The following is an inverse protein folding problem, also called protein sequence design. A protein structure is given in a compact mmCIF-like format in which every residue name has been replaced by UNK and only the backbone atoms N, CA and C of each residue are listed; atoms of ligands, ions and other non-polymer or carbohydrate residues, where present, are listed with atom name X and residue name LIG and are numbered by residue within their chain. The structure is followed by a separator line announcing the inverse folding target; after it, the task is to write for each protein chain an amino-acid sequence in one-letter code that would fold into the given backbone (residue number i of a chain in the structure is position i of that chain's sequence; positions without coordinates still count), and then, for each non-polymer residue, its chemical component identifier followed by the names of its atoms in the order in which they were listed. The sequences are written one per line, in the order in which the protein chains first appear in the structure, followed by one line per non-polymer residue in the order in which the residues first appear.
data_IF_039414032688
#
_entry.id   IF_039414032688
#
_cell.length_a   1.000
_cell.length_b   1.000
_cell.length_c   1.000
_cell.angle_alpha   90.00
_cell.angle_beta   90.00
_cell.angle_gamma   90.00
#
_symmetry.space_group_name_H-M   'P 1'
#
loop_
_entity.id
_entity.type
_entity.pdbx_description
1 polymer ?
#
# COMPACT_ATOMS: atom_id res chain seq x y z
N UNK A 1 -27.22 -32.03 50.83
CA UNK A 1 -26.37 -31.60 49.77
C UNK A 1 -27.61 -31.09 48.53
N UNK A 2 -28.05 -30.14 48.45
CA UNK A 2 -29.27 -29.88 47.19
C UNK A 2 -28.43 -28.79 46.03
N UNK A 3 -28.70 -29.80 44.83
CA UNK A 3 -28.03 -29.03 43.78
C UNK A 3 -28.56 -27.25 43.38
N UNK A 4 -28.36 -25.67 43.56
CA UNK A 4 -28.53 -25.18 43.09
C UNK A 4 -28.61 -25.01 41.69
N UNK A 5 -29.75 -25.17 40.91
CA UNK A 5 -29.91 -24.67 39.24
C UNK A 5 -30.20 -23.11 39.23
N UNK A 6 -29.25 -22.55 38.74
CA UNK A 6 -28.94 -21.52 38.47
C UNK A 6 -29.97 -21.25 36.92
N UNK A 7 -31.22 -20.70 37.30
CA UNK A 7 -31.92 -20.36 35.22
C UNK A 7 -31.26 -18.91 35.47
N UNK A 8 -30.61 -18.74 34.28
CA UNK A 8 -30.65 -17.21 33.37
C UNK A 8 -31.81 -17.22 32.76
N UNK A 9 -32.96 -16.46 33.11
CA UNK A 9 -34.07 -15.75 32.02
C UNK A 9 -33.35 -14.78 31.71
N UNK A 10 -32.75 -14.48 29.92
CA UNK A 10 -32.52 -13.89 29.15
C UNK A 10 -34.03 -13.02 28.55
N UNK A 11 -33.98 -12.04 29.23
CA UNK A 11 -35.49 -11.02 28.85
C UNK A 11 -35.18 -9.94 27.72
N UNK A 12 -35.34 -10.10 26.27
CA UNK A 12 -34.44 -9.40 25.59
C UNK A 12 -36.34 -8.28 25.46
N UNK A 13 -35.45 -6.83 25.23
CA UNK A 13 -36.60 -6.14 25.59
C UNK A 13 -36.09 -5.05 23.76
N UNK A 14 -36.63 -4.77 22.99
CA UNK A 14 -36.15 -4.34 21.75
C UNK A 14 -37.07 -3.10 21.59
N UNK A 15 -36.86 -1.58 21.65
CA UNK A 15 -37.58 -0.68 21.69
C UNK A 15 -37.11 -0.40 20.51
N UNK A 16 -38.16 -0.10 19.59
CA UNK A 16 -37.69 0.68 18.43
C UNK A 16 -38.50 1.97 17.90
N UNK A 17 -37.96 2.77 18.34
CA UNK A 17 -38.63 4.52 18.20
C UNK A 17 -37.99 4.86 16.60
N UNK A 18 -38.68 5.29 15.19
CA UNK A 18 -38.35 5.89 14.72
C UNK A 18 -38.18 7.73 14.49
N UNK A 19 -37.24 8.03 14.36
CA UNK A 19 -36.70 9.74 14.08
C UNK A 19 -35.90 10.05 13.99
N UNK A 20 -35.15 10.27 12.55
CA UNK A 20 -33.89 11.10 12.45
C UNK A 20 -32.51 10.20 12.60
N UNK A 21 -32.08 9.24 12.01
CA UNK A 21 -30.72 9.08 12.04
C UNK A 21 -30.02 8.36 12.89
N UNK A 22 -30.14 7.32 13.68
CA UNK A 22 -29.25 6.61 13.88
C UNK A 22 -29.81 5.07 14.67
N UNK A 23 -28.93 3.70 14.55
CA UNK A 23 -29.30 2.45 14.59
C UNK A 23 -28.65 2.33 16.26
N UNK A 24 -29.36 2.65 17.23
CA UNK A 24 -28.41 2.30 19.16
C UNK A 24 -28.50 0.52 19.03
N UNK A 25 -27.76 0.01 18.88
CA UNK A 25 -27.41 -1.65 19.90
C UNK A 25 -26.93 -1.44 20.93
N UNK A 26 -27.07 -1.51 22.13
CA UNK A 26 -26.61 -1.05 23.63
C UNK A 26 -26.76 -2.65 23.97
N UNK A 27 -25.76 -3.49 24.35
CA UNK A 27 -25.96 -4.37 24.80
C UNK A 27 -25.80 -3.91 26.50
N UNK A 28 -26.68 -4.64 27.17
CA UNK A 28 -26.72 -4.19 28.88
C UNK A 28 -27.12 -5.49 30.00
N UNK A 29 -25.37 -5.88 30.51
CA UNK A 29 -25.71 -7.29 31.53
C UNK A 29 -26.09 -6.42 33.02
N UNK A 30 -27.12 -7.15 33.18
CA UNK A 30 -27.38 -6.83 34.77
C UNK A 30 -26.98 -7.37 35.59
N UNK A 31 -25.99 -7.87 36.73
CA UNK A 31 -25.86 -8.73 37.84
C UNK A 31 -26.46 -8.22 39.08
N UNK A 32 -27.19 -8.74 39.75
CA UNK A 32 -27.60 -8.58 40.90
C UNK A 32 -27.80 -9.68 42.24
N UNK A 33 -26.66 -9.25 43.19
CA UNK A 33 -26.71 -10.34 44.16
C UNK A 33 -27.54 -9.80 44.99
N UNK A 34 -28.23 -10.27 46.06
CA UNK A 34 -29.09 -10.21 47.27
C UNK A 34 -28.82 -10.52 48.52
N UNK A 35 -28.47 -9.19 48.86
CA UNK A 35 -27.76 -9.83 50.48
C UNK A 35 -28.92 -9.21 51.69
N UNK A 36 -29.26 -9.86 52.45
CA UNK A 36 -30.85 -9.43 53.38
C UNK A 36 -30.38 -8.46 54.46
N UNK A 37 -29.61 -7.38 54.23
CA UNK A 37 -29.59 -6.15 54.93
C UNK A 37 -29.78 -4.71 54.01
N UNK A 38 -31.24 -4.00 54.04
CA UNK A 38 -31.51 -3.13 53.30
C UNK A 38 -30.76 -1.90 53.91
N UNK A 39 -29.38 -1.55 52.70
CA UNK A 39 -28.79 -0.74 52.79
C UNK A 39 -28.39 -0.55 51.31
N UNK A 40 -28.82 0.56 50.63
CA UNK A 40 -28.28 0.93 49.23
C UNK A 40 -27.23 1.71 49.42
N UNK A 41 -26.10 1.00 48.91
CA UNK A 41 -24.65 2.04 48.76
C UNK A 41 -24.94 2.43 47.48
N UNK A 42 -24.04 3.44 46.78
CA UNK A 42 -24.33 4.80 45.70
C UNK A 42 -23.65 3.74 44.94
N UNK A 43 -23.81 3.52 43.39
CA UNK A 43 -23.41 2.73 42.38
C UNK A 43 -21.65 3.37 42.36
N UNK A 44 -20.58 3.04 41.99
CA UNK A 44 -19.06 3.62 41.52
C UNK A 44 -19.56 3.48 39.53
N UNK A 45 -19.80 4.52 39.23
CA UNK A 45 -19.36 4.68 38.18
C UNK A 45 -17.86 5.18 37.46
N UNK A 46 -17.48 3.82 36.81
CA UNK A 46 -16.02 3.40 36.25
C UNK A 46 -16.63 3.84 34.64
N UNK A 47 -15.87 5.08 34.09
CA UNK A 47 -15.98 5.60 33.31
C UNK A 47 -14.05 4.99 32.44
N UNK A 48 -14.63 4.25 31.68
CA UNK A 48 -13.31 3.66 30.83
C UNK A 48 -13.38 4.71 29.30
N UNK A 49 -11.82 4.85 28.92
CA UNK A 49 -11.96 6.50 27.97
C UNK A 49 -12.72 5.56 26.84
N UNK A 50 -13.77 6.04 26.05
CA UNK A 50 -14.27 5.85 24.94
C UNK A 50 -13.19 6.61 24.09
N UNK A 51 -13.12 6.19 22.57
CA UNK A 51 -12.55 7.00 21.52
C UNK A 51 -13.58 7.97 21.20
N UNK A 52 -13.04 9.32 20.67
CA UNK A 52 -13.81 9.78 20.22
C UNK A 52 -13.73 9.69 18.38
N UNK A 53 -15.42 9.43 17.80
CA UNK A 53 -15.19 9.62 16.43
C UNK A 53 -15.40 10.74 16.61
N UNK A 54 -14.52 11.64 15.82
CA UNK A 54 -14.53 12.92 14.95
C UNK A 54 -14.67 12.23 13.49
N UNK A 55 -15.92 12.00 12.85
CA UNK A 55 -16.18 12.16 11.01
C UNK A 55 -16.31 13.76 11.12
N UNK A 56 -15.49 14.55 10.18
CA UNK A 56 -15.54 15.58 10.28
C UNK A 56 -16.24 15.02 8.29
N UNK A 57 -17.17 15.35 7.78
CA UNK A 57 -17.31 15.24 6.30
C UNK A 57 -17.18 16.47 5.24
N UNK A 58 -15.96 16.78 5.02
CA UNK A 58 -16.55 18.14 4.40
C UNK A 58 -17.51 18.18 3.37
N UNK A 59 -18.33 19.10 3.46
CA UNK A 59 -19.30 19.34 2.69
C UNK A 59 -19.23 19.97 1.75
N UNK A 60 -19.55 19.49 0.44
CA UNK A 60 -18.57 19.71 -1.56
C UNK A 60 -19.78 21.11 -1.05
N UNK A 61 -19.43 22.51 -1.49
CA UNK A 61 -19.95 24.01 -2.07
C UNK A 61 -20.55 23.34 -3.32
N UNK A 62 -21.70 24.28 -3.81
CA UNK A 62 -22.12 23.69 -5.05
C UNK A 62 -21.68 25.23 -5.73
N UNK A 63 -21.11 25.18 -6.86
CA UNK A 63 -20.48 25.59 -7.99
C UNK A 63 -21.24 26.52 -8.39
N UNK A 64 -22.30 28.29 -7.73
CA UNK A 64 -23.18 28.94 -8.70
C UNK A 64 -22.38 29.10 -10.38
N UNK A 65 -23.53 28.86 -10.99
CA UNK A 65 -22.87 29.30 -12.57
C UNK A 65 -22.92 30.86 -12.98
N UNK A 66 -22.68 31.52 -13.11
CA UNK A 66 -22.53 32.21 -13.86
C UNK A 66 -22.02 33.21 -14.23
N UNK A 67 -20.69 33.06 -15.36
CA UNK A 67 -20.52 33.91 -16.33
C UNK A 67 -19.03 33.48 -17.39
N UNK A 68 -19.53 33.92 -18.76
CA UNK A 68 -19.04 33.39 -19.79
C UNK A 68 -18.27 34.61 -20.90
N UNK A 69 -17.11 34.44 -20.13
CA UNK A 69 -16.44 35.28 -20.62
C UNK A 69 -14.84 34.66 -21.08
N UNK A 70 -14.22 35.07 -22.54
CA UNK A 70 -13.57 34.20 -23.10
C UNK A 70 -12.51 33.78 -22.58
N UNK A 71 -11.47 32.78 -22.51
CA UNK A 71 -11.04 31.70 -22.48
C UNK A 71 -10.82 30.93 -23.26
N UNK A 72 -9.18 30.45 -23.68
CA UNK A 72 -9.13 29.22 -24.92
C UNK A 72 -9.40 28.07 -24.74
N UNK A 73 -9.74 27.16 -25.20
CA UNK A 73 -10.17 25.79 -25.00
C UNK A 73 -9.23 25.17 -24.15
N UNK A 74 -9.83 25.12 -22.56
CA UNK A 74 -8.56 24.47 -21.41
C UNK A 74 -9.16 22.81 -22.21
N UNK A 75 -7.84 22.49 -22.81
CA UNK A 75 -7.70 20.83 -22.77
C UNK A 75 -8.16 20.49 -21.71
N UNK A 76 -8.87 19.70 -21.11
CA UNK A 76 -8.81 18.95 -19.92
C UNK A 76 -7.20 18.59 -19.78
N UNK A 77 -6.58 18.59 -18.71
CA UNK A 77 -5.39 18.30 -18.48
C UNK A 77 -5.69 16.73 -17.23
N UNK A 78 -5.67 15.21 -18.41
CA UNK A 78 -6.04 14.37 -17.95
C UNK A 78 -5.54 14.32 -16.72
N UNK A 79 -6.26 14.04 -15.55
CA UNK A 79 -6.23 13.48 -14.20
C UNK A 79 -4.81 12.44 -13.77
N UNK A 80 -3.83 12.69 -13.53
CA UNK A 80 -2.52 12.21 -13.35
C UNK A 80 -2.89 10.63 -12.75
N UNK A 81 -3.27 10.88 -11.65
CA UNK A 81 -4.20 9.34 -10.70
C UNK A 81 -4.57 8.60 -12.10
N UNK A 82 -5.93 9.17 -12.37
CA UNK A 82 -6.71 8.16 -13.06
C UNK A 82 -5.70 7.54 -14.13
N UNK A 83 -4.71 8.34 -14.91
CA UNK A 83 -4.33 7.50 -15.84
C UNK A 83 -3.19 6.85 -15.20
N UNK A 84 -2.72 6.83 -14.26
CA UNK A 84 -1.54 5.59 -13.48
C UNK A 84 -2.24 4.44 -12.86
N UNK A 85 -3.84 4.79 -12.44
CA UNK A 85 -4.47 4.17 -12.07
C UNK A 85 -5.84 3.66 -12.89
N UNK A 86 -5.27 3.48 -14.17
CA UNK A 86 -6.07 3.18 -15.13
C UNK A 86 -6.83 1.75 -14.84
N UNK A 87 -6.15 0.83 -14.85
CA UNK A 87 -6.19 -0.40 -14.41
C UNK A 87 -6.61 -1.21 -13.08
N UNK A 88 -7.13 -0.15 -12.19
CA UNK A 88 -7.41 -0.58 -10.89
C UNK A 88 -6.93 -0.18 -9.22
N UNK A 89 -7.26 0.00 -8.27
CA UNK A 89 -6.55 -0.34 -7.28
C UNK A 89 -5.58 -1.11 -6.67
N UNK A 90 -4.70 -1.84 -6.49
CA UNK A 90 -4.45 -3.30 -5.74
C UNK A 90 -5.20 -3.37 -4.45
N UNK A 91 -5.62 -2.51 -3.82
CA UNK A 91 -6.06 -2.54 -2.06
C UNK A 91 -6.44 -0.86 -1.97
N UNK A 92 -7.20 -0.63 -0.87
CA UNK A 92 -7.26 1.22 -0.75
C UNK A 92 -7.18 1.87 0.46
N UNK A 93 -6.01 0.63 1.05
CA UNK A 93 -5.71 1.22 3.01
C UNK A 93 -4.34 2.32 2.71
N UNK A 94 -4.71 3.39 3.24
CA UNK A 94 -3.95 4.94 3.73
C UNK A 94 -3.27 4.94 2.23
N UNK A 95 -4.24 5.56 1.31
CA UNK A 95 -4.10 5.77 -0.45
C UNK A 95 -3.40 7.38 -0.48
N UNK A 96 -2.19 7.37 -0.97
CA UNK A 96 -1.38 8.62 -1.16
C UNK A 96 -0.95 8.95 -2.47
N UNK A 97 -1.48 9.73 -3.15
CA UNK A 97 -1.17 10.41 -4.45
C UNK A 97 -0.20 11.67 -4.85
N UNK A 98 0.90 10.91 -5.36
CA UNK A 98 2.10 12.02 -5.78
C UNK A 98 1.73 12.65 -7.21
N UNK A 99 2.93 13.27 -7.55
CA UNK A 99 2.92 14.35 -8.98
C UNK A 99 3.04 13.23 -9.93
N UNK A 100 3.63 12.30 -9.48
CA UNK A 100 3.75 10.88 -10.95
C UNK A 100 3.65 9.23 -10.48
N UNK A 101 3.39 8.99 -8.85
CA UNK A 101 3.21 7.47 -8.82
C UNK A 101 1.91 7.74 -7.42
N UNK A 102 1.50 6.76 -7.44
CA UNK A 102 0.37 6.23 -6.38
C UNK A 102 1.03 5.46 -4.88
N UNK A 103 0.54 5.84 -3.74
CA UNK A 103 0.96 4.61 -3.02
C UNK A 103 0.20 4.29 -2.04
N UNK A 104 -0.42 3.67 -1.51
CA UNK A 104 -0.96 2.81 -0.29
C UNK A 104 0.18 2.32 0.73
N UNK A 105 -0.09 3.29 1.99
CA UNK A 105 1.09 3.28 3.33
C UNK A 105 0.35 2.04 4.32
N UNK A 106 1.40 1.14 4.79
CA UNK A 106 0.63 0.09 5.78
C UNK A 106 1.70 0.81 7.18
N UNK A 107 0.52 1.41 7.94
CA UNK A 107 1.01 1.73 9.07
C UNK A 107 1.56 0.94 10.35
N UNK A 108 1.34 -0.50 9.38
CA UNK A 108 1.85 -1.60 10.74
C UNK A 108 3.33 -2.01 10.71
N UNK A 109 3.90 -1.91 9.16
CA UNK A 109 4.82 -2.05 8.66
C UNK A 109 5.55 -1.46 8.35
N UNK A 110 5.18 0.10 8.29
CA UNK A 110 6.01 1.82 8.04
C UNK A 110 6.49 1.99 7.39
N UNK A 111 6.00 0.83 6.17
CA UNK A 111 6.15 1.35 4.29
C UNK A 111 5.08 0.62 3.98
N UNK A 112 5.07 0.87 2.25
CA UNK A 112 4.21 0.99 1.25
C UNK A 112 3.22 -0.76 1.55
N UNK A 113 2.42 -0.98 1.11
CA UNK A 113 1.73 -2.38 0.78
C UNK A 113 1.79 -1.98 -0.41
N UNK A 114 1.94 -1.40 -1.65
CA UNK A 114 2.54 -1.18 -2.87
C UNK A 114 2.18 0.28 -3.31
N UNK A 115 3.13 0.35 -4.66
CA UNK A 115 3.11 1.97 -5.16
C UNK A 115 2.74 1.10 -6.45
N UNK A 116 2.61 2.36 -7.27
CA UNK A 116 1.74 2.25 -8.53
C UNK A 116 2.22 3.47 -9.66
N UNK A 117 2.96 2.81 -10.74
CA UNK A 117 3.39 4.15 -11.27
C UNK A 117 3.35 3.59 -12.93
N UNK A 118 2.62 4.48 -13.89
CA UNK A 118 2.60 4.82 -14.96
C UNK A 118 3.61 5.39 -15.93
N UNK A 119 4.75 4.52 -16.62
CA UNK A 119 5.77 4.92 -17.72
C UNK A 119 5.49 5.05 -18.78
N UNK A 120 6.36 6.07 -19.79
CA UNK A 120 6.21 5.90 -21.24
C UNK A 120 7.76 6.42 -21.37
N UNK A 121 8.09 6.36 -22.33
CA UNK A 121 9.32 6.84 -22.55
C UNK A 121 9.97 8.38 -22.42
N UNK A 122 9.03 9.27 -22.52
CA UNK A 122 9.17 10.60 -21.74
C UNK A 122 9.30 10.86 -20.23
N UNK A 123 8.46 9.76 -19.75
CA UNK A 123 9.08 9.95 -18.14
C UNK A 123 10.15 9.35 -17.67
N UNK A 124 10.82 8.57 -18.32
CA UNK A 124 12.18 8.19 -17.89
C UNK A 124 13.22 8.44 -18.63
N UNK A 125 13.07 9.37 -19.66
CA UNK A 125 14.14 10.32 -20.16
C UNK A 125 14.80 10.85 -19.75
N UNK A 126 16.39 11.13 -19.80
CA UNK A 126 17.17 11.65 -19.02
C UNK A 126 16.84 13.69 -19.20
N UNK A 127 16.69 14.05 -18.66
CA UNK A 127 16.38 15.90 -18.20
C UNK A 127 17.22 16.65 -17.76
N UNK A 128 18.21 17.31 -18.00
CA UNK A 128 19.07 18.12 -17.57
C UNK A 128 18.57 18.62 -16.71
N UNK A 129 17.54 19.06 -16.44
CA UNK A 129 16.83 19.74 -15.25
C UNK A 129 16.80 18.93 -13.88
N UNK A 130 16.77 17.55 -13.91
CA UNK A 130 16.69 16.79 -12.96
C UNK A 130 18.05 16.41 -12.53
N UNK A 131 17.98 16.89 -11.28
CA UNK A 131 19.10 16.72 -10.56
C UNK A 131 19.02 15.20 -9.27
N UNK A 132 19.38 14.27 -8.90
CA UNK A 132 19.07 13.45 -7.89
C UNK A 132 19.95 13.87 -6.95
N UNK A 133 21.11 14.65 -7.00
CA UNK A 133 21.46 14.58 -6.42
C UNK A 133 21.50 15.60 -5.42
N UNK A 134 20.26 16.16 -5.62
CA UNK A 134 19.31 17.24 -4.33
C UNK A 134 18.18 16.67 -4.30
N UNK A 135 18.38 15.20 -3.72
CA UNK A 135 16.95 14.63 -3.06
C UNK A 135 17.75 14.16 -2.19
N UNK A 136 17.27 14.69 -0.88
CA UNK A 136 17.37 13.92 0.00
C UNK A 136 16.12 12.65 0.68
N UNK A 137 16.71 12.02 1.41
CA UNK A 137 15.23 10.84 2.19
C UNK A 137 14.96 11.60 3.46
N UNK A 138 13.38 11.99 3.69
CA UNK A 138 12.88 12.26 4.78
C UNK A 138 11.68 11.47 4.56
N UNK A 139 11.33 12.10 5.83
CA UNK A 139 9.97 11.61 6.59
C UNK A 139 8.38 12.41 5.73
N UNK A 140 7.86 11.34 5.95
CA UNK A 140 6.39 11.96 5.15
C UNK A 140 5.59 12.62 6.23
N UNK A 141 5.62 13.62 5.87
CA UNK A 141 5.07 14.51 7.24
C UNK A 141 3.53 14.25 7.76
N UNK A 142 2.92 14.09 6.11
CA UNK A 142 1.13 13.88 6.20
C UNK A 142 1.04 12.25 6.93
N UNK A 143 2.10 11.21 7.17
CA UNK A 143 1.93 10.05 8.29
C UNK A 143 1.96 10.47 9.62
N UNK A 144 0.95 10.23 10.13
CA UNK A 144 0.81 10.51 11.67
C UNK A 144 2.29 10.25 12.34
N UNK A 145 2.77 10.97 13.25
CA UNK A 145 4.20 10.29 13.81
C UNK A 145 4.22 8.93 14.31
N UNK A 146 3.35 7.94 14.73
CA UNK A 146 2.68 6.95 15.56
C UNK A 146 3.17 5.84 14.47
N UNK A 147 3.48 5.96 13.19
CA UNK A 147 3.55 5.21 11.87
C UNK A 147 4.66 5.62 10.99
N UNK A 148 5.38 6.64 11.21
CA UNK A 148 6.53 7.34 10.47
C UNK A 148 7.76 6.28 10.42
N UNK A 149 8.25 6.39 9.49
CA UNK A 149 9.83 6.06 9.72
C UNK A 149 10.09 7.12 9.10
N UNK A 150 11.64 7.21 10.13
CA UNK A 150 12.71 8.29 10.37
C UNK A 150 14.01 7.63 9.39
N UNK A 151 14.55 8.68 9.61
CA UNK A 151 15.95 8.43 8.93
C UNK A 151 17.06 7.49 9.59
N UNK A 152 16.87 7.89 10.98
CA UNK A 152 17.02 6.97 12.51
C UNK A 152 17.09 5.60 12.40
N UNK A 153 16.21 5.03 11.57
CA UNK A 153 16.01 3.72 11.66
C UNK A 153 16.31 2.50 11.11
N UNK A 154 16.93 3.29 9.49
CA UNK A 154 17.77 2.95 8.32
C UNK A 154 19.14 2.73 9.07
N UNK A 155 19.19 4.24 9.50
CA UNK A 155 20.82 4.43 10.39
C UNK A 155 21.87 2.84 10.89
N UNK A 156 22.81 2.63 10.34
CA UNK A 156 23.54 0.98 11.00
C UNK A 156 22.53 0.39 11.15
N UNK A 157 21.07 -0.18 10.20
CA UNK A 157 20.65 -1.05 10.23
C UNK A 157 21.24 -2.28 9.61
N UNK A 158 22.22 -1.98 8.48
CA UNK A 158 22.60 -3.21 7.75
C UNK A 158 21.54 -3.50 6.45
N UNK A 159 20.51 -2.36 6.60
CA UNK A 159 19.56 -2.11 5.19
C UNK A 159 19.87 -0.53 4.55
N UNK A 160 19.34 -0.91 3.43
CA UNK A 160 19.76 0.42 2.17
C UNK A 160 17.72 1.09 2.70
N UNK A 161 18.27 2.08 2.18
CA UNK A 161 17.17 3.06 1.83
C UNK A 161 16.24 2.73 0.23
N UNK A 162 15.37 1.16 0.16
CA UNK A 162 15.43 0.51 -1.14
C UNK A 162 14.31 1.80 -1.39
N UNK A 163 14.25 1.83 -2.54
CA UNK A 163 12.78 2.87 -3.21
C UNK A 163 12.00 1.86 -3.67
N UNK A 164 10.72 1.85 -3.72
CA UNK A 164 9.57 0.88 -4.34
C UNK A 164 9.49 1.21 -5.55
N UNK A 165 9.06 2.45 -5.46
CA UNK A 165 9.05 3.64 -7.28
C UNK A 165 10.24 4.35 -7.14
N UNK A 166 10.86 3.85 -8.31
CA UNK A 166 12.54 4.35 -8.34
C UNK A 166 12.99 5.56 -8.72
N UNK A 167 13.45 6.05 -8.32
CA UNK A 167 13.54 7.52 -8.60
C UNK A 167 14.18 7.78 -10.36
N UNK A 168 14.79 7.07 -10.69
CA UNK A 168 14.90 6.26 -12.25
C UNK A 168 13.55 6.54 -13.45
N UNK A 169 12.62 6.43 -12.65
CA UNK A 169 11.53 6.32 -13.21
C UNK A 169 10.79 7.43 -13.02
N UNK A 170 10.61 8.65 -12.60
CA UNK A 170 10.52 10.03 -12.54
C UNK A 170 10.80 11.22 -13.35
N UNK A 171 11.46 10.91 -14.43
CA UNK A 171 12.70 12.10 -14.94
C UNK A 171 12.27 13.66 -15.19
N UNK A 172 11.01 13.58 -15.17
CA UNK A 172 9.92 15.16 -16.11
C UNK A 172 10.35 16.27 -15.14
N UNK A 173 10.43 16.51 -14.19
CA UNK A 173 10.41 16.62 -13.35
C UNK A 173 11.75 16.81 -11.59
N UNK A 174 11.86 17.79 -11.24
CA UNK A 174 12.49 17.89 -10.06
C UNK A 174 11.68 17.53 -9.04
N UNK A 175 10.42 17.56 -8.77
CA UNK A 175 9.05 17.48 -7.79
C UNK A 175 9.35 15.99 -8.01
N UNK A 176 8.92 15.47 -9.07
CA UNK A 176 8.47 14.48 -9.39
C UNK A 176 9.47 13.18 -8.80
N UNK A 177 11.25 13.59 -8.76
CA UNK A 177 12.23 12.49 -8.62
C UNK A 177 12.38 13.11 -6.59
N UNK A 178 11.82 14.13 -6.30
CA UNK A 178 12.75 14.56 -5.00
C UNK A 178 10.68 13.40 -4.28
N UNK A 179 9.74 13.17 -4.56
CA UNK A 179 8.69 12.95 -4.23
C UNK A 179 9.14 11.24 -3.81
N UNK A 180 9.83 10.77 -4.86
CA UNK A 180 10.45 9.11 -4.63
C UNK A 180 11.36 9.04 -3.27
N UNK A 181 11.55 10.31 -2.65
CA UNK A 181 12.44 10.26 -1.74
C UNK A 181 12.01 9.94 -0.07
N UNK A 182 10.74 10.54 0.28
CA UNK A 182 10.48 10.35 1.16
C UNK A 182 10.15 8.58 1.82
N UNK A 183 10.02 8.79 3.07
CA UNK A 183 10.62 7.26 3.65
C UNK A 183 9.36 6.49 3.40
N UNK A 184 8.03 7.16 3.14
CA UNK A 184 7.09 6.52 3.06
C UNK A 184 6.90 5.48 1.70
N UNK A 185 7.71 5.83 0.91
CA UNK A 185 7.96 4.75 -0.02
C UNK A 185 9.21 4.34 -0.33
N UNK A 186 9.67 3.92 1.12
CA UNK A 186 11.29 2.96 1.34
C UNK A 186 11.01 1.85 2.50
N UNK A 187 11.16 0.93 1.70
CA UNK A 187 11.68 -0.52 2.46
C UNK A 187 12.91 -0.70 2.96
N UNK A 188 13.61 -1.50 3.74
CA UNK A 188 14.55 -1.61 4.07
C UNK A 188 15.30 -2.99 3.26
N UNK A 189 16.19 -2.90 2.40
CA UNK A 189 16.36 -3.30 1.18
C UNK A 189 17.94 -3.86 1.32
N UNK A 190 18.54 -5.21 0.98
CA UNK A 190 19.87 -5.63 1.13
C UNK A 190 20.50 -4.69 0.18
N UNK A 191 21.63 -4.22 0.54
CA UNK A 191 22.11 -3.44 0.08
C UNK A 191 23.17 -4.14 -1.26
N UNK A 192 24.04 -4.48 -1.11
CA UNK A 192 24.86 -5.32 -1.98
C UNK A 192 24.11 -6.37 -2.57
N UNK A 193 24.36 -6.90 -4.08
CA UNK A 193 23.58 -7.97 -4.52
C UNK A 193 22.27 -8.29 -4.49
N UNK A 194 21.38 -7.08 -4.60
CA UNK A 194 19.92 -6.51 -4.17
C UNK A 194 19.93 -5.53 -4.25
N UNK A 195 19.79 -4.30 -3.95
CA UNK A 195 18.92 -2.98 -4.24
C UNK A 195 19.54 -2.21 -4.87
N UNK A 196 20.88 -2.59 -4.79
CA UNK A 196 22.17 -1.57 -5.77
C UNK A 196 22.77 -2.39 -6.94
N UNK A 197 21.82 -3.42 -7.23
CA UNK A 197 22.86 -4.73 -8.17
C UNK A 197 21.09 -5.34 -8.64
N UNK A 198 20.78 -6.12 -8.25
CA UNK A 198 20.10 -7.69 -9.01
C UNK A 198 18.65 -6.98 -8.83
N UNK A 199 18.06 -5.89 -8.10
CA UNK A 199 17.08 -5.25 -7.90
C UNK A 199 16.91 -4.23 -9.03
N UNK A 200 17.92 -3.46 -8.86
CA UNK A 200 18.02 -2.36 -9.70
C UNK A 200 18.05 -2.77 -11.77
N UNK A 201 18.99 -3.81 -11.74
CA UNK A 201 18.53 -4.50 -12.91
C UNK A 201 16.87 -4.87 -13.29
N UNK A 202 16.60 -5.23 -12.52
CA UNK A 202 14.71 -5.17 -12.26
C UNK A 202 14.32 -4.20 -13.06
N UNK A 203 14.77 -2.78 -12.23
CA UNK A 203 14.07 -1.93 -12.61
C UNK A 203 14.82 -0.88 -13.71
N UNK A 204 15.59 -1.24 -14.15
CA UNK A 204 16.10 -0.92 -15.59
C UNK A 204 16.13 -1.44 -16.93
N UNK A 205 15.59 -2.93 -16.64
CA UNK A 205 14.59 -3.62 -17.82
C UNK A 205 13.36 -3.35 -17.46
N UNK A 206 12.83 -2.49 -16.70
CA UNK A 206 11.32 -2.16 -16.43
C UNK A 206 11.43 -0.99 -17.02
N UNK A 207 12.23 0.29 -17.35
CA UNK A 207 12.92 1.28 -17.93
C UNK A 207 12.35 1.09 -19.04
N UNK A 208 13.65 -0.28 -20.06
CA UNK A 208 13.67 -0.64 -21.29
C UNK A 208 12.93 -0.49 -22.08
N UNK A 209 11.38 -1.26 -21.33
CA UNK A 209 10.27 -1.48 -21.86
C UNK A 209 9.71 -0.32 -22.39
N UNK A 210 9.49 0.56 -22.20
CA UNK A 210 8.98 1.97 -22.43
C UNK A 210 9.40 2.23 -23.39
N UNK A 211 10.88 1.26 -24.59
CA UNK A 211 11.64 1.50 -25.91
C UNK A 211 10.89 0.74 -26.90
N UNK A 212 9.49 -0.14 -26.07
CA UNK A 212 8.95 -1.17 -26.46
C UNK A 212 7.67 -0.82 -27.32
N UNK A 213 6.90 -0.62 -25.78
CA UNK A 213 5.62 -0.40 -25.79
C UNK A 213 5.45 1.33 -25.57
N UNK A 214 4.19 1.57 -25.39
CA UNK A 214 3.56 3.40 -24.87
C UNK A 214 3.70 3.41 -24.32
N UNK A 215 2.88 2.62 -23.61
CA UNK A 215 2.57 2.99 -21.99
C UNK A 215 3.13 1.64 -21.33
N UNK A 216 3.63 1.67 -20.28
CA UNK A 216 3.93 0.87 -18.83
C UNK A 216 3.79 1.23 -18.05
N UNK A 217 2.70 0.31 -17.14
CA UNK A 217 2.13 0.21 -15.87
C UNK A 217 2.83 -0.89 -14.97
N UNK A 218 3.30 -0.29 -13.90
CA UNK A 218 4.16 -1.55 -12.45
C UNK A 218 3.39 -0.67 -11.51
N UNK A 219 3.20 -2.05 -11.05
CA UNK A 219 2.97 -2.32 -9.70
C UNK A 219 4.21 -2.79 -8.78
N UNK A 220 4.63 -1.94 -7.69
CA UNK A 220 5.62 -2.17 -6.44
C UNK A 220 5.68 -2.84 -5.24
N UNK A 221 5.99 -3.92 -4.58
CA UNK A 221 5.76 -3.53 -3.42
C UNK A 221 6.28 -4.66 -2.38
N UNK A 222 6.13 -5.13 -1.37
CA UNK A 222 6.74 -5.91 -0.28
C UNK A 222 6.21 -7.16 -0.51
N UNK A 223 6.59 -8.38 0.35
CA UNK A 223 6.03 -9.47 0.48
C UNK A 223 6.56 -10.37 2.16
N UNK A 224 5.60 -10.87 2.90
CA UNK A 224 6.17 -11.33 3.79
C UNK A 224 5.80 -12.65 3.91
N UNK A 225 6.81 -13.62 2.93
CA UNK A 225 6.19 -14.95 2.95
C UNK A 225 6.97 -15.95 3.91
N UNK A 226 5.82 -17.21 3.90
CA UNK A 226 5.75 -18.30 4.85
C UNK A 226 7.07 -19.32 4.35
N UNK A 227 7.91 -19.71 5.26
CA UNK A 227 8.76 -20.60 5.27
C UNK A 227 8.58 -21.96 6.29
N UNK A 228 8.82 -23.30 5.80
CA UNK A 228 8.51 -24.36 6.64
C UNK A 228 9.62 -24.75 7.88
N UNK A 229 9.80 -24.47 8.85
CA UNK A 229 10.57 -24.70 10.17
C UNK A 229 10.77 -26.01 10.49
N UNK A 230 11.59 -26.65 11.17
CA UNK A 230 12.05 -27.57 11.58
C UNK A 230 10.96 -28.85 12.41
N UNK A 231 9.81 -28.16 13.05
CA UNK A 231 8.74 -28.45 13.78
C UNK A 231 7.88 -29.09 12.19
N UNK A 232 7.85 -28.52 11.29
CA UNK A 232 6.93 -29.08 10.22
C UNK A 232 5.95 -28.01 9.77
N UNK A 233 5.99 -27.17 10.32
CA UNK A 233 4.61 -25.59 10.73
C UNK A 233 5.39 -24.47 9.75
N UNK A 234 4.62 -23.92 9.42
CA UNK A 234 4.50 -22.86 8.41
C UNK A 234 4.79 -21.78 9.36
N UNK A 235 6.00 -20.61 9.46
CA UNK A 235 5.97 -19.55 10.02
C UNK A 235 6.61 -18.35 9.12
N UNK A 236 5.77 -16.84 9.28
CA UNK A 236 6.22 -15.74 8.59
C UNK A 236 6.80 -15.01 9.53
N UNK A 237 8.25 -14.81 9.83
CA UNK A 237 9.39 -14.02 10.13
C UNK A 237 10.01 -12.80 9.68
N UNK A 238 10.39 -12.06 9.77
CA UNK A 238 11.01 -10.97 9.89
C UNK A 238 11.45 -10.25 10.70
N UNK A 239 12.89 -9.03 10.02
CA UNK A 239 13.33 -8.88 11.04
C UNK A 239 12.14 -7.10 11.41
N UNK A 240 12.43 -6.18 12.35
CA UNK A 240 11.47 -4.88 11.92
C UNK A 240 13.10 -4.04 12.87
N UNK A 241 13.27 -2.86 12.47
CA UNK A 241 14.34 -2.31 12.83
C UNK A 241 14.08 -1.21 13.11
N UNK A 242 15.02 -0.44 13.46
CA UNK A 242 14.69 0.82 14.46
C UNK A 242 13.83 1.46 15.69
N UNK A 243 13.32 2.38 16.23
CA UNK A 243 13.01 2.46 17.33
C UNK A 243 11.51 2.33 16.63
N UNK A 244 11.24 2.69 15.67
CA UNK A 244 9.75 2.58 14.89
C UNK A 244 8.80 1.28 14.23
N UNK A 245 9.80 0.53 14.57
CA UNK A 245 9.81 -0.95 14.38
C UNK A 245 9.63 -1.25 12.72
N UNK A 246 10.54 -0.66 11.97
CA UNK A 246 10.05 -0.70 10.16
C UNK A 246 10.29 -1.82 9.97
N UNK A 247 9.83 -2.83 9.11
CA UNK A 247 9.47 -4.04 8.67
C UNK A 247 10.39 -4.25 7.76
N UNK A 248 11.37 -5.32 8.06
CA UNK A 248 12.26 -5.65 6.71
C UNK A 248 11.70 -6.66 5.95
N UNK A 249 11.35 -6.45 4.76
CA UNK A 249 10.34 -7.60 3.86
C UNK A 249 11.57 -8.48 3.23
N UNK A 250 10.32 -9.52 3.29
CA UNK A 250 11.60 -11.03 2.64
C UNK A 250 11.13 -11.05 1.63
N UNK A 251 10.61 -10.97 0.34
CA UNK A 251 10.63 -10.42 -0.98
C UNK A 251 10.26 -9.03 -1.66
N UNK A 252 10.48 -8.92 -2.43
CA UNK A 252 9.75 -7.90 -3.35
C UNK A 252 8.96 -7.78 -4.45
N UNK A 253 7.86 -7.75 -4.51
CA UNK A 253 7.39 -7.82 -6.13
C UNK A 253 7.50 -7.13 -7.35
N UNK A 254 7.18 -6.79 -8.59
CA UNK A 254 6.53 -6.06 -9.40
C UNK A 254 5.89 -6.94 -10.28
N UNK A 255 4.84 -6.41 -10.76
CA UNK A 255 3.74 -6.79 -11.67
C UNK A 255 3.66 -5.68 -12.56
N UNK A 256 3.63 -6.04 -13.46
CA UNK A 256 4.04 -4.79 -15.09
C UNK A 256 2.92 -5.54 -15.91
N UNK A 257 1.99 -4.24 -16.57
CA UNK A 257 1.35 -4.99 -17.88
C UNK A 257 2.25 -3.54 -18.61
N UNK A 258 1.92 -3.94 -20.34
CA UNK A 258 2.50 -3.26 -21.21
C UNK A 258 1.38 -3.02 -22.51
N UNK A 259 1.59 -2.01 -22.92
CA UNK A 259 0.14 -1.64 -24.32
C UNK A 259 1.24 -1.81 -25.10
N UNK A 260 0.91 -2.48 -26.40
CA UNK A 260 1.57 -2.58 -27.47
C UNK A 260 1.09 -1.19 -28.56
N UNK A 261 1.76 -0.99 -29.45
CA UNK A 261 1.11 -0.18 -30.48
C UNK A 261 0.04 -0.53 -31.18
N UNK A 262 -0.30 -1.83 -31.28
CA UNK A 262 -1.60 -2.53 -31.99
C UNK A 262 -2.81 -2.45 -30.70
N UNK A 263 -2.99 -2.31 -29.43
CA UNK A 263 -3.21 -2.33 -28.19
C UNK A 263 -3.73 -3.47 -27.99
N UNK A 264 -2.86 -4.47 -27.39
CA UNK A 264 -2.80 -5.67 -27.05
C UNK A 264 -1.79 -5.24 -25.72
N UNK A 265 -2.19 -6.08 -24.38
CA UNK A 265 -2.09 -6.36 -23.51
C UNK A 265 -1.02 -7.10 -23.77
N UNK A 266 0.48 -7.25 -22.65
CA UNK A 266 1.38 -8.25 -22.23
C UNK A 266 1.60 -7.74 -20.66
N UNK A 267 1.60 -9.30 -19.77
CA UNK A 267 1.77 -8.72 -18.49
C UNK A 267 3.14 -9.57 -18.13
N UNK A 268 3.71 -8.84 -17.36
CA UNK A 268 4.95 -9.63 -16.13
C UNK A 268 4.99 -9.53 -14.88
N UNK A 269 5.56 -10.50 -14.01
CA UNK A 269 5.63 -10.72 -13.01
C UNK A 269 7.13 -11.00 -12.43
N UNK A 270 7.44 -10.39 -11.43
CA UNK A 270 8.28 -11.01 -10.93
C UNK A 270 8.17 -11.35 -9.25
N UNK A 271 9.35 -12.11 -8.59
CA UNK A 271 8.83 -11.77 -7.03
C UNK A 271 10.66 -12.41 -6.88
N UNK A 272 11.67 -11.35 -6.86
CA UNK A 272 12.82 -11.63 -5.99
C UNK A 272 13.02 -11.71 -4.42
N UNK A 273 13.77 -12.64 -3.77
CA UNK A 273 14.31 -12.54 -2.21
C UNK A 273 14.64 -11.03 -1.96
N UNK A 274 14.58 -10.99 -0.31
CA UNK A 274 15.24 -9.74 -0.30
C UNK A 274 16.79 -9.94 0.77
N UNK A 275 17.86 -10.94 -0.24
CA UNK A 275 18.92 -10.86 0.16
C UNK A 275 20.28 -10.61 -1.30
N UNK A 276 21.30 -11.10 -1.06
CA UNK A 276 22.09 -10.97 -1.92
C UNK A 276 21.93 -11.94 -3.02
N UNK A 277 21.50 -11.64 -4.32
CA UNK A 277 21.65 -12.27 -5.47
C UNK A 277 22.75 -12.25 -6.46
N UNK A 278 23.42 -13.17 -6.68
CA UNK A 278 24.25 -13.25 -7.67
C UNK A 278 24.41 -12.37 -9.06
N UNK A 279 24.79 -11.91 -9.89
CA UNK A 279 24.76 -10.90 -10.66
C UNK A 279 24.68 -11.76 -11.73
N UNK A 280 25.25 -12.79 -12.12
CA UNK A 280 24.71 -13.87 -13.04
C UNK A 280 23.35 -14.85 -13.07
N UNK A 281 22.40 -14.61 -12.07
CA UNK A 281 21.19 -14.51 -11.66
C UNK A 281 20.19 -13.95 -12.92
N UNK A 282 19.91 -14.85 -14.38
CA UNK A 282 18.73 -14.15 -15.38
C UNK A 282 18.11 -13.83 -14.39
N UNK A 283 16.88 -12.44 -14.80
CA UNK A 283 15.93 -12.03 -14.30
C UNK A 283 14.42 -12.99 -14.53
N UNK A 284 14.30 -13.38 -15.59
CA UNK A 284 13.72 -14.61 -16.18
C UNK A 284 13.22 -15.57 -14.49
N UNK A 285 14.04 -16.14 -13.83
CA UNK A 285 14.28 -16.98 -12.83
C UNK A 285 13.50 -16.51 -11.81
N UNK A 286 12.96 -15.27 -11.77
CA UNK A 286 12.16 -14.33 -10.73
C UNK A 286 10.72 -14.49 -11.04
N UNK A 287 10.50 -15.14 -12.50
CA UNK A 287 8.96 -14.74 -13.03
C UNK A 287 8.07 -15.59 -12.25
N UNK A 288 7.39 -15.12 -11.95
CA UNK A 288 5.86 -16.25 -10.95
C UNK A 288 4.82 -15.79 -11.39
N UNK A 289 3.79 -16.77 -11.39
CA UNK A 289 2.48 -16.78 -11.71
C UNK A 289 2.04 -15.07 -11.02
N UNK A 290 1.08 -14.35 -12.26
CA UNK A 290 0.73 -13.29 -11.22
C UNK A 290 0.10 -13.11 -10.03
N UNK A 291 -0.77 -14.49 -9.93
CA UNK A 291 -2.20 -15.15 -8.99
C UNK A 291 -1.21 -15.25 -7.72
N UNK A 292 0.14 -15.85 -7.51
CA UNK A 292 0.64 -15.99 -6.96
C UNK A 292 1.07 -14.86 -6.10
N UNK A 293 1.21 -13.92 -6.66
CA UNK A 293 1.93 -12.29 -5.86
C UNK A 293 0.66 -11.96 -5.17
N UNK A 294 -0.86 -12.28 -6.03
CA UNK A 294 -1.95 -11.74 -5.46
C UNK A 294 -2.21 -12.05 -3.97
N UNK A 295 -2.28 -13.37 -4.09
CA UNK A 295 -2.30 -14.53 -2.92
C UNK A 295 -1.47 -14.19 -1.81
N UNK A 296 -0.03 -14.12 -2.16
CA UNK A 296 0.70 -13.44 -1.14
C UNK A 296 0.81 -12.17 -0.64
N UNK A 297 0.67 -11.12 -1.39
CA UNK A 297 0.15 -9.49 -1.35
C UNK A 297 -0.81 -9.33 -0.54
N UNK A 298 -2.47 -10.84 -0.98
CA UNK A 298 -3.46 -9.80 -0.40
C UNK A 298 -4.66 -8.67 -0.98
N UNK A 299 -3.46 -8.12 -2.60
CA UNK A 299 -3.96 -7.69 -3.06
C UNK A 299 -4.56 -8.49 -4.81
N UNK A 300 -5.38 -7.47 -5.52
CA UNK A 300 -5.64 -7.84 -7.17
C UNK A 300 -4.89 -6.75 -7.69
N UNK A 301 -4.00 -6.92 -8.35
CA UNK A 301 -3.52 -6.66 -9.80
C UNK A 301 -4.04 -6.39 -11.08
N UNK A 302 -4.11 -5.18 -11.59
CA UNK A 302 -5.05 -4.85 -13.03
C UNK A 302 -6.37 -5.44 -12.92
N UNK A 303 -7.37 -5.47 -11.69
CA UNK A 303 -8.83 -6.16 -11.93
C UNK A 303 -9.48 -5.80 -12.98
N UNK A 304 -9.05 -4.80 -13.67
CA UNK A 304 -9.83 -4.10 -14.85
C UNK A 304 -9.83 -5.05 -15.91
N UNK A 305 -8.84 -5.54 -16.29
CA UNK A 305 -8.24 -6.41 -17.23
C UNK A 305 -8.30 -7.88 -17.42
N UNK A 306 -9.39 -8.24 -17.96
CA UNK A 306 -9.89 -9.57 -18.17
C UNK A 306 -8.34 -10.46 -18.55
N UNK A 307 -7.50 -11.68 -17.62
CA UNK A 307 -6.37 -11.67 -17.81
C UNK A 307 -6.45 -12.82 -18.78
N UNK A 308 -7.06 -13.51 -19.53
CA UNK A 308 -7.85 -14.24 -21.08
C UNK A 308 -7.89 -13.05 -22.35
N UNK A 309 -7.82 -12.47 -21.97
CA UNK A 309 -7.27 -10.79 -22.84
C UNK A 309 -6.19 -10.56 -23.24
N UNK A 310 -5.08 -10.89 -22.24
CA UNK A 310 -4.03 -10.64 -22.71
C UNK A 310 -3.22 -11.75 -23.59
N UNK A 311 -2.20 -10.99 -24.53
CA UNK A 311 -1.19 -11.64 -25.12
C UNK A 311 -0.94 -12.77 -24.72
N UNK A 312 0.25 -12.17 -23.93
CA UNK A 312 1.37 -12.84 -22.96
C UNK A 312 1.04 -12.49 -21.80
N UNK A 313 1.58 -13.64 -21.27
CA UNK A 313 2.28 -13.80 -19.35
C UNK A 313 3.66 -13.84 -19.51
N UNK A 314 4.25 -13.12 -18.86
CA UNK A 314 5.51 -14.03 -18.96
C UNK A 314 6.37 -14.80 -20.02
N UNK A 315 6.15 -13.72 -21.08
CA UNK A 315 6.48 -14.05 -22.37
C UNK A 315 5.67 -15.17 -23.39
N UNK A 316 5.00 -15.99 -21.99
CA UNK A 316 3.87 -17.08 -22.78
C UNK A 316 3.22 -16.13 -23.64
N UNK A 317 2.47 -16.99 -24.71
CA UNK A 317 0.99 -16.83 -25.19
C UNK A 317 0.04 -16.87 -24.16
N UNK A 318 -1.26 -16.62 -24.19
CA UNK A 318 -2.05 -17.16 -23.54
C UNK A 318 -3.19 -17.55 -23.89
#
# INVERSE_FOLDING_TARGET
MRYQIKSVVNKLIIFSGISGISFYVGRKSVQSSIDNNCNVSPLKYFNKPGLPIYATVSAAVPVLRNEIIDKPAIIPTENRIATIMKYGFPGLDNIRSFDDYVLSYDRKTRTAHWVFEHLTSEHVKHNNEVDRAKCDFKPDESIHPFFRADNTDYKKSGYDRGHLAAAGNHKKSQNHVQQTFYLSNISPQVGVGFNRDSWNRLESYVRKLTKVYQNVYVCTGPLYLPRKETDGKLYVKYEVIGTNNVAVPTHFFKVVVCETKDGKLEMESYVMPNEKISDDTPLESFRVPPESVERAAGLLFFDKINRKMLNKVNGKKV
#
